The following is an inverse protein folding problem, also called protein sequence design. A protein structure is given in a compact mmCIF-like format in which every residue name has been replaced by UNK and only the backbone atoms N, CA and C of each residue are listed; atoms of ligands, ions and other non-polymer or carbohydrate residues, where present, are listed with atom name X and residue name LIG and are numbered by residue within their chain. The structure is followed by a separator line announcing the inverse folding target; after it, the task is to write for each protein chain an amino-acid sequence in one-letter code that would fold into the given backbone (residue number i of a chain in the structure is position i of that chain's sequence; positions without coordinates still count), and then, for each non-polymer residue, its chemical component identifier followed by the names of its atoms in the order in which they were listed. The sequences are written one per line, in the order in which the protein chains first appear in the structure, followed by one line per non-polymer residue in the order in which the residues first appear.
data_IF_292736161377
#
_entry.id   IF_292736161377
#
_cell.length_a   1.000
_cell.length_b   1.000
_cell.length_c   1.000
_cell.angle_alpha   90.00
_cell.angle_beta   90.00
_cell.angle_gamma   90.00
#
_symmetry.space_group_name_H-M   'P 1'
#
loop_
_entity.id
_entity.type
_entity.pdbx_description
1 polymer ?
#
# COMPACT_ATOMS: atom_id res chain seq x y z
N UNK A 1 21.45 55.67 29.67
CA UNK A 1 19.30 55.39 29.36
C UNK A 1 19.50 54.67 29.77
N UNK A 2 18.50 55.22 31.01
CA UNK A 2 17.79 54.08 31.99
C UNK A 2 16.33 55.50 32.22
N UNK A 3 15.28 54.68 32.53
CA UNK A 3 14.91 53.27 32.94
C UNK A 3 13.25 52.31 32.90
N UNK A 4 12.21 52.06 32.54
CA UNK A 4 11.70 51.19 33.61
C UNK A 4 10.38 51.81 32.78
N UNK A 5 8.99 50.99 32.40
CA UNK A 5 7.94 50.93 33.16
C UNK A 5 7.48 49.77 32.82
N UNK A 6 6.84 49.45 33.87
CA UNK A 6 6.41 47.83 34.82
C UNK A 6 5.22 47.80 34.79
N UNK A 7 4.28 47.20 34.59
CA UNK A 7 2.97 46.37 35.34
C UNK A 7 3.60 45.36 35.45
N UNK A 8 2.60 44.65 36.65
CA UNK A 8 2.69 43.16 37.01
C UNK A 8 0.84 43.37 36.98
N UNK A 9 -0.09 41.97 37.80
CA UNK A 9 0.47 40.95 38.68
C UNK A 9 -0.77 39.81 38.19
N UNK A 10 -0.83 38.49 38.19
CA UNK A 10 -0.24 37.40 38.32
C UNK A 10 -0.50 36.44 37.30
N UNK A 11 -1.23 35.45 37.60
CA UNK A 11 -1.47 34.52 38.56
C UNK A 11 -2.56 33.43 38.74
N UNK A 12 -2.68 32.24 39.39
CA UNK A 12 -3.21 31.51 39.60
C UNK A 12 -2.31 29.68 39.41
N UNK A 13 -2.15 29.08 40.00
CA UNK A 13 -2.10 27.76 39.73
C UNK A 13 -2.68 26.83 39.33
N UNK A 14 -2.91 25.46 39.04
CA UNK A 14 -3.46 24.44 39.88
C UNK A 14 -2.48 22.98 39.16
N UNK A 15 -2.28 22.37 39.94
CA UNK A 15 -1.48 20.99 39.71
C UNK A 15 -1.95 19.82 40.33
N UNK A 16 -2.36 18.79 39.33
CA UNK A 16 -3.28 17.91 39.26
C UNK A 16 -2.20 16.70 39.19
N UNK A 17 -1.74 15.59 39.64
CA UNK A 17 -1.25 14.81 39.15
C UNK A 17 -2.64 13.09 38.94
N UNK A 18 -2.97 12.54 38.16
CA UNK A 18 -3.03 11.58 38.14
C UNK A 18 -2.53 10.41 37.15
N UNK A 19 -1.73 9.51 37.77
CA UNK A 19 -1.19 8.01 36.71
C UNK A 19 -2.97 6.66 36.89
N UNK A 20 -2.74 6.34 35.56
CA UNK A 20 -3.30 4.80 36.02
C UNK A 20 -2.95 4.14 34.94
N UNK A 21 -2.46 2.93 34.87
CA UNK A 21 -2.11 1.70 34.56
C UNK A 21 -2.16 1.09 33.43
N UNK A 22 -1.61 0.12 32.95
CA UNK A 22 -2.07 -0.67 32.04
C UNK A 22 -2.79 -1.98 32.47
N UNK A 23 -3.49 -2.24 31.90
CA UNK A 23 -4.17 -3.69 32.00
C UNK A 23 -2.94 -4.69 30.67
N UNK A 24 -2.57 -5.90 30.51
CA UNK A 24 -2.24 -6.84 29.71
C UNK A 24 -3.78 -8.28 29.78
N UNK A 25 -3.23 -8.95 28.61
CA UNK A 25 -3.73 -10.04 28.48
C UNK A 25 -5.83 -10.39 28.18
N UNK A 26 -6.24 -11.15 27.57
CA UNK A 26 -5.21 -12.83 27.29
C UNK A 26 -6.27 -13.12 26.03
N UNK A 27 -5.41 -14.18 25.75
CA UNK A 27 -5.97 -15.50 24.82
C UNK A 27 -6.96 -15.20 23.59
N UNK A 28 -7.03 -15.52 22.28
CA UNK A 28 -7.87 -15.92 21.49
C UNK A 28 -7.81 -16.79 20.60
N UNK A 29 -6.99 -17.68 21.06
CA UNK A 29 -7.31 -19.30 19.89
C UNK A 29 -8.63 -19.46 19.08
N UNK A 30 -8.35 -19.78 18.24
CA UNK A 30 -9.68 -20.56 17.23
C UNK A 30 -8.27 -20.90 15.87
N UNK A 31 -8.44 -22.32 15.29
CA UNK A 31 -7.86 -22.16 14.15
C UNK A 31 -8.52 -22.71 12.92
N UNK A 32 -7.46 -22.09 11.63
CA UNK A 32 -7.85 -22.29 10.08
C UNK A 32 -6.48 -23.18 9.84
N UNK A 33 -7.15 -24.17 9.23
CA UNK A 33 -5.79 -24.64 8.11
C UNK A 33 -4.97 -23.88 6.90
N UNK A 34 -4.49 -22.97 7.32
CA UNK A 34 -3.40 -22.37 6.35
C UNK A 34 -3.25 -22.70 5.39
N UNK A 35 -3.47 -22.86 3.86
CA UNK A 35 -2.73 -23.98 2.97
C UNK A 35 -1.47 -23.78 3.03
N UNK A 36 -0.98 -25.17 2.39
CA UNK A 36 0.32 -25.54 2.73
C UNK A 36 1.14 -24.47 1.56
N UNK A 37 1.69 -23.22 1.85
CA UNK A 37 2.68 -22.48 1.00
C UNK A 37 3.93 -23.41 0.31
N UNK A 38 4.08 -23.96 -0.76
CA UNK A 38 5.61 -25.17 -1.09
C UNK A 38 6.26 -24.19 -1.14
N UNK A 39 7.34 -24.87 0.05
CA UNK A 39 8.86 -24.33 0.30
C UNK A 39 9.63 -24.48 -1.43
N UNK A 40 10.03 -23.71 -2.34
CA UNK A 40 10.84 -23.69 -3.62
C UNK A 40 11.99 -23.10 -3.02
N UNK A 41 12.94 -23.76 -2.50
CA UNK A 41 14.26 -23.39 -2.15
C UNK A 41 14.93 -22.13 -3.01
N UNK A 42 15.22 -21.19 -1.95
CA UNK A 42 15.83 -19.76 -3.26
C UNK A 42 15.11 -18.69 -2.19
N UNK A 43 16.11 -17.85 -1.66
CA UNK A 43 15.22 -16.48 -0.83
C UNK A 43 14.98 -15.82 -1.82
N UNK A 44 13.90 -15.60 -2.13
CA UNK A 44 12.67 -14.76 -2.52
C UNK A 44 13.52 -13.16 -2.46
N UNK A 45 13.80 -12.29 -3.39
CA UNK A 45 14.20 -11.00 -3.62
C UNK A 45 13.24 -10.17 -2.88
N UNK A 46 13.42 -9.10 -1.87
CA UNK A 46 13.07 -8.52 -1.32
C UNK A 46 13.37 -6.97 -1.45
N UNK A 47 12.66 -5.66 -1.67
CA UNK A 47 13.26 -4.90 -2.63
C UNK A 47 12.87 -4.16 -3.91
N UNK A 48 13.24 -3.09 -3.71
CA UNK A 48 12.49 -2.38 -5.15
C UNK A 48 12.95 -3.32 -6.61
N UNK A 49 11.91 -3.24 -7.33
CA UNK A 49 11.68 -4.11 -8.97
C UNK A 49 12.91 -3.43 -9.82
N UNK A 50 13.91 -4.18 -10.52
CA UNK A 50 14.29 -3.45 -11.67
C UNK A 50 14.04 -3.56 -13.07
N UNK A 51 14.75 -2.80 -13.64
CA UNK A 51 14.33 -2.86 -15.32
C UNK A 51 14.32 -4.22 -15.91
N UNK A 52 15.36 -4.94 -15.51
CA UNK A 52 15.86 -6.29 -15.96
C UNK A 52 14.50 -7.78 -15.96
N UNK A 53 13.93 -7.24 -14.59
CA UNK A 53 13.01 -8.38 -13.66
C UNK A 53 11.56 -7.61 -14.29
N UNK A 54 11.61 -6.26 -14.55
CA UNK A 54 10.20 -6.27 -15.24
C UNK A 54 10.64 -6.36 -16.80
N UNK A 55 11.47 -6.55 -17.26
CA UNK A 55 11.34 -6.76 -18.48
C UNK A 55 11.26 -8.27 -18.65
N UNK A 56 11.82 -9.20 -18.23
CA UNK A 56 11.69 -10.87 -17.87
C UNK A 56 10.40 -11.17 -17.59
N UNK A 57 9.71 -10.23 -16.46
CA UNK A 57 7.85 -10.22 -16.55
C UNK A 57 6.84 -10.04 -17.69
N UNK A 58 7.39 -8.88 -18.56
CA UNK A 58 6.84 -8.72 -19.48
C UNK A 58 6.79 -9.25 -20.74
N UNK A 59 8.32 -10.48 -21.10
CA UNK A 59 8.47 -10.93 -21.76
C UNK A 59 7.98 -12.80 -21.05
N UNK A 60 7.49 -12.64 -20.28
CA UNK A 60 6.56 -13.61 -19.63
C UNK A 60 5.71 -13.84 -20.04
N UNK A 61 4.85 -12.63 -19.47
CA UNK A 61 3.33 -12.61 -19.71
C UNK A 61 2.89 -12.49 -21.42
N UNK A 62 4.16 -11.94 -22.09
CA UNK A 62 3.68 -11.70 -23.72
C UNK A 62 3.71 -13.10 -24.30
N UNK A 63 4.30 -13.94 -23.40
CA UNK A 63 4.49 -15.23 -24.33
C UNK A 63 3.40 -16.69 -23.54
N UNK A 64 2.73 -16.07 -22.45
CA UNK A 64 1.83 -16.92 -21.63
C UNK A 64 0.59 -16.03 -21.30
N UNK A 65 0.76 -15.07 -21.46
CA UNK A 65 -0.54 -14.25 -20.98
C UNK A 65 -1.04 -14.17 -19.72
N UNK A 66 -1.79 -12.98 -19.60
CA UNK A 66 -1.72 -12.79 -17.65
C UNK A 66 -2.48 -13.87 -16.73
N UNK A 67 -2.24 -14.12 -16.02
CA UNK A 67 -3.08 -15.17 -15.05
C UNK A 67 -2.10 -15.88 -14.08
N UNK A 68 -0.86 -16.73 -14.71
CA UNK A 68 -0.45 -18.11 -14.26
C UNK A 68 0.70 -17.45 -13.10
N UNK A 69 0.55 -17.06 -12.35
CA UNK A 69 1.67 -15.88 -11.63
C UNK A 69 3.02 -16.67 -11.03
N UNK A 70 1.91 -17.91 -10.50
CA UNK A 70 2.92 -19.20 -9.98
C UNK A 70 3.83 -19.46 -10.77
N UNK A 71 3.63 -19.35 -11.73
CA UNK A 71 4.55 -20.23 -13.01
C UNK A 71 5.58 -19.95 -13.31
N UNK A 72 5.28 -18.29 -13.21
CA UNK A 72 6.22 -17.36 -13.28
C UNK A 72 7.89 -17.22 -12.96
N UNK A 73 7.72 -17.88 -11.63
CA UNK A 73 8.73 -18.05 -10.98
C UNK A 73 9.99 -19.43 -11.43
N UNK A 74 8.99 -20.22 -11.71
CA UNK A 74 9.34 -21.70 -12.46
C UNK A 74 9.86 -21.51 -13.63
N UNK A 75 9.17 -20.60 -14.69
CA UNK A 75 9.95 -20.50 -16.11
C UNK A 75 10.73 -19.55 -16.67
N UNK A 76 10.72 -18.27 -15.86
CA UNK A 76 11.59 -17.11 -16.16
C UNK A 76 13.05 -16.86 -15.29
N UNK A 77 13.22 -17.62 -14.34
CA UNK A 77 14.10 -17.33 -13.35
C UNK A 77 14.07 -16.15 -12.03
N UNK A 78 12.75 -15.75 -12.26
CA UNK A 78 12.73 -14.71 -11.79
C UNK A 78 12.72 -14.87 -9.76
N UNK A 79 13.43 -14.26 -9.45
CA UNK A 79 13.39 -14.66 -7.77
C UNK A 79 12.43 -14.28 -6.95
N UNK A 80 11.12 -13.57 -7.55
CA UNK A 80 10.18 -13.17 -7.13
C UNK A 80 8.97 -13.66 -7.47
N UNK A 81 7.80 -13.94 -6.05
CA UNK A 81 7.01 -14.96 -6.04
C UNK A 81 5.83 -14.06 -6.56
N UNK A 82 4.80 -15.03 -7.14
CA UNK A 82 3.64 -15.00 -7.92
C UNK A 82 2.92 -13.60 -7.19
N UNK A 83 2.63 -13.42 -6.25
CA UNK A 83 2.13 -12.03 -5.52
C UNK A 83 2.64 -10.83 -5.93
N UNK A 84 3.72 -11.66 -5.92
CA UNK A 84 4.46 -9.63 -6.43
C UNK A 84 4.85 -9.46 -7.87
N UNK A 85 4.87 -10.66 -8.85
CA UNK A 85 4.45 -10.60 -10.05
C UNK A 85 3.34 -9.79 -10.51
N UNK A 86 2.57 -10.34 -9.78
CA UNK A 86 0.80 -10.12 -10.37
C UNK A 86 1.23 -8.33 -9.66
N UNK A 87 1.03 -8.18 -8.55
CA UNK A 87 0.95 -6.72 -8.28
C UNK A 87 2.05 -6.10 -9.03
N UNK A 88 3.43 -6.00 -9.38
CA UNK A 88 3.77 -6.04 -10.14
C UNK A 88 3.65 -4.98 -11.67
N UNK A 89 3.29 -6.52 -12.31
CA UNK A 89 2.02 -6.41 -13.38
C UNK A 89 0.87 -5.37 -13.51
N UNK A 90 0.03 -5.40 -12.75
CA UNK A 90 -1.11 -5.02 -12.73
C UNK A 90 -0.57 -3.16 -12.44
N UNK A 91 0.11 -3.01 -11.74
CA UNK A 91 -0.06 -1.66 -10.97
C UNK A 91 1.48 -0.83 -12.18
N UNK A 92 1.84 -1.36 -12.62
CA UNK A 92 3.71 -0.55 -13.09
C UNK A 92 3.29 -1.14 -14.62
N UNK A 93 3.10 -2.53 -15.29
CA UNK A 93 3.52 -2.80 -16.76
C UNK A 93 2.75 -3.29 -17.71
N UNK A 94 1.09 -3.34 -17.09
CA UNK A 94 0.13 -3.11 -17.70
C UNK A 94 0.27 -2.65 -18.85
N UNK A 95 -0.06 -2.81 -20.47
CA UNK A 95 -0.03 -1.98 -21.13
C UNK A 95 -1.30 -0.63 -21.40
N UNK A 96 -1.92 -1.01 -20.61
CA UNK A 96 -3.30 -0.07 -21.04
C UNK A 96 -3.38 0.76 -19.52
N UNK A 97 -2.59 1.04 -18.83
CA UNK A 97 -2.35 1.79 -17.10
C UNK A 97 -2.05 3.15 -17.28
N UNK A 98 -3.02 4.00 -17.47
CA UNK A 98 -2.79 5.70 -17.24
C UNK A 98 -2.29 5.62 -16.23
N UNK A 99 -0.65 6.66 -16.87
CA UNK A 99 0.46 7.07 -15.84
C UNK A 99 0.67 8.54 -15.91
N UNK A 100 0.47 9.46 -15.22
CA UNK A 100 0.59 10.92 -15.28
C UNK A 100 -0.10 10.98 -13.76
N UNK A 101 0.29 12.58 -13.41
CA UNK A 101 -1.40 13.18 -12.45
C UNK A 101 -2.76 12.71 -13.24
N UNK A 102 -4.08 12.67 -12.27
CA UNK A 102 -5.64 12.89 -12.33
C UNK A 102 -5.81 14.10 -13.11
N UNK A 103 -6.56 14.29 -13.98
CA UNK A 103 -7.44 15.14 -14.65
C UNK A 103 -8.16 16.00 -13.42
N UNK A 104 -9.05 17.77 -13.48
CA UNK A 104 -9.55 17.97 -12.76
C UNK A 104 -10.64 17.21 -12.16
N UNK A 105 -11.27 16.50 -13.38
CA UNK A 105 -12.68 15.92 -13.34
C UNK A 105 -12.49 14.26 -12.40
N UNK A 106 -11.19 14.05 -12.83
CA UNK A 106 -10.35 12.76 -12.33
C UNK A 106 -10.33 12.83 -10.43
N UNK A 107 -10.08 14.36 -10.38
CA UNK A 107 -9.52 14.31 -9.01
C UNK A 107 -11.17 14.69 -8.05
N UNK A 108 -11.87 15.17 -8.78
CA UNK A 108 -13.29 15.85 -8.20
C UNK A 108 -13.98 14.70 -8.30
N UNK A 109 -13.83 13.25 -9.15
CA UNK A 109 -14.53 12.12 -8.89
C UNK A 109 -13.95 10.83 -8.00
N UNK A 110 -12.57 11.14 -7.57
CA UNK A 110 -12.26 10.66 -6.60
C UNK A 110 -13.05 10.95 -5.36
N UNK A 111 -12.85 12.42 -5.12
CA UNK A 111 -13.65 12.76 -3.85
C UNK A 111 -14.95 12.55 -3.68
N UNK A 112 -15.84 13.05 -4.50
CA UNK A 112 -17.40 12.35 -4.93
C UNK A 112 -17.21 10.76 -4.38
N UNK A 113 -16.61 10.14 -4.95
CA UNK A 113 -16.57 8.32 -4.87
C UNK A 113 -16.37 8.39 -3.44
N UNK A 114 -15.10 9.00 -2.93
CA UNK A 114 -14.31 8.62 -1.49
C UNK A 114 -15.91 9.04 -0.35
N UNK A 115 -16.29 10.28 -0.76
CA UNK A 115 -17.57 10.96 -0.08
C UNK A 115 -18.53 9.40 0.13
N UNK A 116 -19.03 8.88 -0.87
CA UNK A 116 -20.12 8.36 -1.28
C UNK A 116 -19.99 6.42 -0.21
N UNK A 117 -18.75 6.39 -0.97
CA UNK A 117 -17.94 5.24 -0.51
C UNK A 117 -16.91 4.60 0.80
N UNK A 118 -16.16 5.78 0.91
CA UNK A 118 -15.06 5.75 1.94
C UNK A 118 -14.14 4.56 1.25
N UNK A 119 -13.40 4.19 1.93
CA UNK A 119 -11.61 4.01 1.57
C UNK A 119 -11.56 2.10 0.74
N UNK A 120 -12.44 2.47 -0.25
CA UNK A 120 -12.73 1.20 -1.27
C UNK A 120 -12.19 1.25 -2.79
N UNK A 121 -10.95 1.69 -2.34
CA UNK A 121 -9.84 2.56 -3.39
C UNK A 121 -9.73 1.64 -4.60
N UNK A 122 -9.91 0.29 -4.67
CA UNK A 122 -9.70 -0.95 -5.82
C UNK A 122 -11.17 -0.66 -6.47
N UNK A 123 -12.34 -0.42 -6.28
CA UNK A 123 -13.49 -0.04 -6.98
C UNK A 123 -13.78 1.46 -7.16
N UNK A 124 -12.83 2.17 -6.56
CA UNK A 124 -13.22 3.81 -6.71
C UNK A 124 -12.13 3.88 -8.04
N UNK A 125 -11.06 3.08 -8.35
CA UNK A 125 -10.33 3.21 -9.52
C UNK A 125 -10.71 2.66 -10.53
N UNK A 126 -11.82 1.27 -10.47
CA UNK A 126 -12.14 0.94 -11.52
C UNK A 126 -13.47 1.51 -12.16
N UNK A 127 -13.65 3.19 -11.51
CA UNK A 127 -14.99 4.16 -12.26
C UNK A 127 -14.00 5.16 -12.75
N UNK A 128 -12.81 5.84 -11.94
CA UNK A 128 -12.22 6.78 -12.44
C UNK A 128 -11.14 6.59 -14.14
N UNK A 129 -11.18 5.29 -13.94
CA UNK A 129 -10.18 4.80 -15.23
C UNK A 129 -10.84 4.22 -16.07
N UNK A 130 -12.08 4.56 -16.27
CA UNK A 130 -13.36 4.19 -17.24
C UNK A 130 -13.54 5.38 -18.15
N UNK A 131 -13.34 6.76 -17.26
CA UNK A 131 -13.51 8.36 -17.94
C UNK A 131 -12.24 7.98 -19.39
N UNK A 132 -13.00 8.34 -20.44
CA UNK A 132 -11.78 8.62 -21.70
C UNK A 132 -10.58 9.33 -21.52
#
# INVERSE_FOLDING_TARGET
MSCLSNESDDGSAANMKDQVESPSADEGSSGGPGGSFSVGGGGLKKGPWTSAEDAILVDYVSKHGEGNWNAVQKYSGLSRCGKSCRLRWANHLRPNLKKGPFTPEEEQKIIELHAKMGNKWAKMATQVSLLP
#
